data_IF_037371661416
#
_entry.id   IF_037371661416
#
_cell.length_a   1.000
_cell.length_b   1.000
_cell.length_c   1.000
_cell.angle_alpha   90.00
_cell.angle_beta   90.00
_cell.angle_gamma   90.00
#
_symmetry.space_group_name_H-M   'P 1'
#
loop_
_entity.id
_entity.type
_entity.pdbx_description
1 polymer ?
#
# COMPACT_ATOMS: atom_id res chain seq x y z
N UNK A 1 -1.49 -26.82 -24.05
CA UNK A 1 -0.54 -25.92 -24.61
C UNK A 1 -0.29 -24.05 -24.04
N UNK A 2 0.86 -24.59 -23.18
CA UNK A 2 1.00 -23.54 -22.52
C UNK A 2 1.34 -22.24 -23.27
N UNK A 3 0.34 -21.30 -23.45
CA UNK A 3 0.52 -19.82 -24.43
C UNK A 3 1.34 -19.17 -24.08
N UNK A 4 1.87 -18.85 -22.80
CA UNK A 4 2.71 -18.24 -22.13
C UNK A 4 4.21 -18.77 -22.97
N UNK A 5 4.64 -19.50 -23.34
CA UNK A 5 5.61 -20.23 -23.92
C UNK A 5 5.92 -19.71 -25.57
N UNK A 6 4.65 -19.87 -26.46
CA UNK A 6 4.64 -19.10 -27.49
C UNK A 6 4.46 -17.81 -28.09
N UNK A 7 3.58 -17.54 -27.21
CA UNK A 7 3.73 -15.66 -27.22
C UNK A 7 4.24 -15.28 -25.49
N UNK A 8 5.33 -15.25 -25.15
CA UNK A 8 5.76 -14.70 -23.70
C UNK A 8 5.15 -13.05 -23.86
N UNK A 9 5.63 -12.15 -25.45
CA UNK A 9 5.25 -10.71 -25.00
C UNK A 9 3.70 -10.81 -24.72
N UNK A 10 2.71 -10.91 -25.44
CA UNK A 10 1.00 -10.79 -25.23
C UNK A 10 0.86 -11.92 -24.41
N UNK A 11 1.34 -12.11 -23.74
CA UNK A 11 1.17 -13.02 -21.79
C UNK A 11 1.32 -11.76 -21.02
N UNK A 12 2.96 -11.67 -20.89
CA UNK A 12 2.88 -10.36 -20.44
C UNK A 12 2.53 -9.22 -20.83
N UNK A 13 1.86 -8.60 -21.99
CA UNK A 13 1.14 -7.81 -21.98
C UNK A 13 -0.46 -7.72 -21.37
N UNK A 14 -0.97 -8.98 -22.05
CA UNK A 14 -2.78 -9.32 -21.21
C UNK A 14 -2.47 -9.06 -19.71
N UNK A 15 -1.54 -9.59 -19.27
CA UNK A 15 -1.08 -9.68 -17.64
C UNK A 15 -0.94 -8.11 -17.26
N UNK A 16 -0.45 -7.22 -17.55
CA UNK A 16 -0.16 -5.50 -17.68
C UNK A 16 -1.55 -5.20 -18.00
N UNK A 17 -2.49 -5.68 -18.90
CA UNK A 17 -3.61 -5.08 -19.04
C UNK A 17 -4.72 -5.49 -17.92
N UNK A 18 -4.65 -6.77 -17.42
CA UNK A 18 -5.74 -7.23 -16.49
C UNK A 18 -4.93 -6.11 -14.66
N UNK A 19 -3.51 -5.72 -14.98
CA UNK A 19 -3.76 -4.85 -13.77
C UNK A 19 -3.76 -3.48 -13.31
N UNK A 20 -4.10 -2.73 -14.75
CA UNK A 20 -4.43 -1.88 -14.96
C UNK A 20 -5.62 -1.36 -14.53
N UNK A 21 -6.13 -0.90 -13.59
CA UNK A 21 -7.69 -0.19 -13.01
C UNK A 21 -8.52 0.29 -13.90
N UNK A 22 -9.72 -0.92 -14.89
CA UNK A 22 -10.34 -0.50 -15.64
C UNK A 22 -11.16 0.09 -15.30
N UNK A 23 -11.22 0.45 -13.64
CA UNK A 23 -12.63 1.79 -12.99
C UNK A 23 -11.40 2.40 -12.25
N UNK A 24 -12.20 3.79 -12.45
CA UNK A 24 -12.02 4.61 -11.42
C UNK A 24 -12.16 4.47 -10.15
N UNK A 25 -13.41 3.36 -9.64
CA UNK A 25 -13.56 3.12 -8.43
C UNK A 25 -12.74 2.93 -7.53
N UNK A 26 -11.41 2.35 -8.19
CA UNK A 26 -10.48 1.47 -7.36
C UNK A 26 -9.41 2.83 -6.83
N UNK A 27 -9.43 3.93 -7.88
CA UNK A 27 -8.66 5.35 -7.20
C UNK A 27 -9.49 6.07 -6.38
N UNK A 28 -11.12 6.17 -6.90
CA UNK A 28 -11.36 7.14 -5.89
C UNK A 28 -11.70 6.76 -4.62
N UNK A 29 -11.79 4.77 -3.95
CA UNK A 29 -11.47 4.66 -2.93
C UNK A 29 -10.25 4.91 -2.01
N UNK A 30 -9.31 4.45 -2.83
CA UNK A 30 -7.95 4.51 -2.07
C UNK A 30 -7.83 6.56 -2.08
N UNK A 31 -8.37 7.29 -2.81
CA UNK A 31 -8.38 8.79 -2.74
C UNK A 31 -9.15 9.26 -0.81
N UNK A 32 -9.86 8.30 -1.03
CA UNK A 32 -11.32 8.47 -0.02
C UNK A 32 -10.47 7.89 0.65
N UNK A 33 -9.70 6.87 1.22
CA UNK A 33 -8.94 6.60 2.33
C UNK A 33 -8.21 7.52 2.49
N UNK A 34 -7.17 7.82 1.66
CA UNK A 34 -6.12 9.28 1.73
C UNK A 34 -6.67 10.53 2.71
N UNK A 35 -8.18 10.53 2.27
CA UNK A 35 -8.73 11.95 3.16
C UNK A 35 -8.98 11.69 4.28
N UNK A 36 -9.54 10.54 4.64
CA UNK A 36 -9.53 9.99 6.16
C UNK A 36 -8.16 9.83 6.61
N UNK A 37 -7.00 9.47 6.02
CA UNK A 37 -5.54 9.51 6.58
C UNK A 37 -5.15 11.02 6.98
N UNK A 38 -5.20 12.07 5.78
CA UNK A 38 -5.33 13.20 5.53
C UNK A 38 -6.21 14.77 6.83
N UNK A 39 -6.73 13.80 7.73
CA UNK A 39 -7.97 14.89 8.06
C UNK A 39 -7.35 16.34 8.25
N UNK A 40 -8.64 16.80 8.12
CA UNK A 40 -8.38 18.20 7.60
C UNK A 40 -7.45 18.73 9.04
N UNK A 41 -7.63 18.80 10.32
CA UNK A 41 -7.01 18.66 11.13
C UNK A 41 -5.69 18.57 10.81
N UNK A 42 -5.21 17.68 10.72
CA UNK A 42 -3.89 17.01 10.41
C UNK A 42 -2.90 17.04 9.19
N UNK A 43 -3.28 18.55 8.86
CA UNK A 43 -2.77 19.13 7.85
C UNK A 43 -1.20 19.44 7.77
N UNK A 44 -0.76 19.32 8.94
CA UNK A 44 1.54 19.38 9.19
C UNK A 44 1.93 18.08 8.99
N UNK A 45 1.41 16.66 9.03
CA UNK A 45 1.96 15.75 8.40
C UNK A 45 3.08 15.90 7.61
N UNK A 46 4.48 15.38 7.76
CA UNK A 46 5.20 15.46 6.55
C UNK A 46 5.13 14.24 5.60
N UNK A 47 5.36 14.37 4.64
CA UNK A 47 5.26 13.71 3.35
C UNK A 47 5.69 11.64 3.62
N UNK A 48 7.14 11.75 4.61
CA UNK A 48 7.50 10.38 4.57
C UNK A 48 5.99 9.79 5.14
N UNK A 49 5.76 10.64 6.25
CA UNK A 49 4.68 9.76 7.70
C UNK A 49 3.51 9.69 7.05
N UNK A 50 3.23 10.48 5.83
CA UNK A 50 2.13 10.31 4.89
C UNK A 50 2.07 9.03 4.06
N UNK A 51 2.77 8.87 3.55
CA UNK A 51 3.20 7.57 2.70
C UNK A 51 3.00 6.66 3.85
N UNK A 52 3.45 6.45 4.40
CA UNK A 52 3.67 5.42 5.80
C UNK A 52 2.21 4.95 6.16
N UNK A 53 1.35 6.02 6.74
CA UNK A 53 0.07 5.64 7.03
C UNK A 53 -0.50 5.43 5.81
N UNK A 54 -0.61 5.84 4.64
CA UNK A 54 -1.62 5.72 3.23
C UNK A 54 -1.34 4.03 2.61
N UNK A 55 -0.03 3.56 2.89
CA UNK A 55 0.34 1.93 2.78
C UNK A 55 -0.14 1.46 3.78
N UNK A 56 -0.33 1.71 5.09
CA UNK A 56 -0.73 0.70 6.33
C UNK A 56 -2.10 1.01 5.87
N UNK A 57 -2.84 1.86 5.49
CA UNK A 57 -4.26 1.62 5.22
C UNK A 57 -5.09 1.30 3.89
N UNK A 58 -3.91 1.04 2.82
CA UNK A 58 -3.96 0.52 1.75
C UNK A 58 -4.02 -1.24 1.84
N UNK A 59 -2.90 -1.39 2.53
CA UNK A 59 -2.53 -2.60 2.71
C UNK A 59 -3.01 -3.12 4.17
N UNK A 60 -4.48 -2.78 4.32
CA UNK A 60 -4.62 -2.99 6.00
C UNK A 60 -5.15 -4.22 6.36
N UNK A 61 -4.98 -5.50 5.44
CA UNK A 61 -5.50 -6.70 5.75
C UNK A 61 -4.23 -7.25 5.98
N UNK A 62 -3.06 -6.75 5.56
CA UNK A 62 -1.45 -7.24 5.72
C UNK A 62 -1.16 -6.61 7.41
N UNK A 63 -1.58 -5.37 7.17
CA UNK A 63 -1.15 -4.61 8.48
C UNK A 63 -1.76 -5.28 9.72
N UNK A 64 -2.87 -5.84 9.32
CA UNK A 64 -3.38 -7.18 10.50
C UNK A 64 -3.02 -8.01 11.03
N UNK A 65 -2.26 -8.42 10.20
CA UNK A 65 -0.96 -9.54 10.91
C UNK A 65 -0.15 -9.06 11.34
N UNK A 66 0.00 -7.71 11.10
CA UNK A 66 1.64 -7.80 12.05
C UNK A 66 1.11 -7.91 13.59
N UNK A 67 2.46 -8.61 14.42
CA UNK A 67 2.56 -9.02 15.84
C UNK A 67 3.04 -7.53 16.04
N UNK A 68 2.18 -6.49 16.86
CA UNK A 68 1.98 -5.50 17.63
C UNK A 68 3.27 -5.38 18.65
N UNK A 69 3.32 -6.59 19.75
CA UNK A 69 4.81 -6.83 20.49
C UNK A 69 6.20 -6.53 20.00
N UNK A 70 6.23 -7.57 18.94
CA UNK A 70 7.48 -7.25 18.06
C UNK A 70 7.67 -5.75 17.39
N UNK A 71 6.69 -4.78 16.46
CA UNK A 71 6.49 -3.72 16.36
C UNK A 71 7.38 -2.80 17.39
N UNK A 72 6.05 -2.93 19.03
CA UNK A 72 6.78 -2.14 19.96
C UNK A 72 8.41 -2.12 20.11
N UNK A 73 8.48 -3.35 20.56
CA UNK A 73 9.89 -4.13 20.83
C UNK A 73 11.31 -3.01 19.58
N UNK A 74 10.61 -3.72 18.43
CA UNK A 74 11.90 -3.16 17.52
C UNK A 74 11.90 -1.37 17.72
N UNK A 75 10.69 -0.80 17.94
CA UNK A 75 10.83 0.65 17.75
C UNK A 75 11.13 0.90 19.10
N UNK A 76 11.59 0.17 20.16
CA UNK A 76 11.83 0.45 21.72
C UNK A 76 13.71 0.74 21.34
N UNK A 77 13.80 -0.47 20.53
CA UNK A 77 14.93 -1.09 20.55
C UNK A 77 16.10 -0.11 19.47
N UNK A 78 15.07 0.82 18.59
CA UNK A 78 15.80 1.70 17.54
C UNK A 78 15.79 3.16 18.24
N UNK A 79 15.01 3.30 19.25
CA UNK A 79 15.02 4.41 19.93
C UNK A 79 16.48 4.34 21.28
N UNK A 80 16.53 3.12 21.81
CA UNK A 80 17.50 2.86 22.70
C UNK A 80 18.68 3.33 22.24
N UNK A 81 19.46 3.82 21.04
CA UNK A 81 20.52 3.95 20.84
C UNK A 81 20.86 5.28 20.28
N UNK A 82 19.82 6.05 21.51
CA UNK A 82 20.76 7.59 22.33
C UNK A 82 20.50 7.45 23.63
#
# INVERSE_FOLDING_TARGET
LKLESIFPNISIALRIFCTVPVTVAEAERTFSKLKQIKSVQRSTVKQERLNGLATLAIEHDLAKLLNFDDVINNFALAKSRR
#
